data_IF_801667578242
#
_entry.id   IF_801667578242
#
_cell.length_a   1.000
_cell.length_b   1.000
_cell.length_c   1.000
_cell.angle_alpha   90.00
_cell.angle_beta   90.00
_cell.angle_gamma   90.00
#
_symmetry.space_group_name_H-M   'P 1'
#
loop_
_entity.id
_entity.type
_entity.pdbx_description
1 polymer ?
#
# COMPACT_ATOMS: atom_id res chain seq x y z
N UNK A 1 4.57 25.35 20.11
CA UNK A 1 3.95 24.03 20.22
C UNK A 1 3.33 23.58 21.33
N UNK A 2 3.85 24.22 22.44
CA UNK A 2 3.57 24.00 24.17
C UNK A 2 3.59 25.20 24.75
N UNK A 3 2.84 24.82 26.12
CA UNK A 3 2.56 25.67 26.88
C UNK A 3 2.92 25.42 28.40
N UNK A 4 3.71 25.73 28.71
CA UNK A 4 4.44 25.59 30.51
C UNK A 4 2.96 25.52 31.70
N UNK A 5 2.35 25.15 32.38
CA UNK A 5 1.13 25.12 33.17
C UNK A 5 1.73 24.47 34.41
N UNK A 6 0.68 25.14 35.66
CA UNK A 6 1.04 24.14 36.46
C UNK A 6 0.33 22.84 36.28
N UNK A 7 0.80 21.63 37.13
CA UNK A 7 0.57 20.33 36.34
C UNK A 7 -0.68 20.36 37.28
N UNK A 8 -2.11 19.83 36.52
CA UNK A 8 -3.56 19.44 36.52
C UNK A 8 -3.34 18.70 37.73
N UNK A 9 -4.41 18.84 38.62
CA UNK A 9 -5.20 17.24 39.38
C UNK A 9 -5.33 16.17 38.96
N UNK A 10 -5.06 14.93 38.84
CA UNK A 10 -5.98 13.84 38.02
C UNK A 10 -5.41 13.63 36.70
N UNK A 11 -4.16 14.21 36.24
CA UNK A 11 -4.14 14.05 34.60
C UNK A 11 -2.96 13.25 34.71
N UNK A 12 -2.80 12.09 33.42
CA UNK A 12 -1.62 11.66 33.20
C UNK A 12 -0.49 12.75 32.68
N UNK A 13 0.63 12.19 32.89
CA UNK A 13 1.52 13.19 32.18
C UNK A 13 2.47 12.32 32.08
N UNK A 14 2.55 12.50 30.71
CA UNK A 14 3.94 11.18 29.39
C UNK A 14 5.15 12.04 29.69
N UNK A 15 5.91 10.90 30.02
CA UNK A 15 7.02 11.14 30.21
C UNK A 15 8.26 11.26 28.74
N UNK A 16 8.80 12.10 28.92
CA UNK A 16 9.51 12.40 27.62
C UNK A 16 11.19 11.42 27.59
N UNK A 17 11.56 11.23 26.32
CA UNK A 17 12.87 10.52 25.95
C UNK A 17 13.66 10.87 24.72
N UNK A 18 14.50 11.38 24.84
CA UNK A 18 15.79 11.45 23.85
C UNK A 18 16.34 10.32 23.15
N UNK A 19 15.92 9.99 21.80
CA UNK A 19 16.68 9.33 20.88
C UNK A 19 17.27 9.89 20.00
N UNK A 20 18.82 9.25 20.03
CA UNK A 20 20.08 10.01 19.19
C UNK A 20 20.25 9.09 18.07
N UNK A 21 20.57 9.24 17.01
CA UNK A 21 21.00 8.95 16.14
C UNK A 21 22.39 9.80 15.56
N UNK A 22 23.24 8.79 15.26
CA UNK A 22 24.46 9.33 14.92
C UNK A 22 24.53 8.26 13.16
N UNK A 23 25.08 9.62 12.52
CA UNK A 23 24.78 9.39 10.81
C UNK A 23 26.42 9.34 10.69
N UNK A 24 26.88 8.43 10.11
CA UNK A 24 28.56 8.29 9.46
C UNK A 24 28.39 8.68 8.02
N UNK A 25 29.65 8.92 7.89
CA UNK A 25 30.18 9.29 6.60
C UNK A 25 30.56 7.77 5.47
N UNK A 26 31.00 7.51 4.56
CA UNK A 26 31.30 6.19 4.07
C UNK A 26 32.53 5.72 4.55
N UNK A 27 33.30 6.57 4.99
CA UNK A 27 34.68 5.93 5.77
C UNK A 27 34.47 6.18 7.50
N UNK A 28 33.27 5.96 7.66
CA UNK A 28 32.74 5.75 8.92
C UNK A 28 33.06 6.57 10.22
N UNK A 29 33.75 8.08 9.63
CA UNK A 29 33.39 9.21 9.99
C UNK A 29 32.31 9.88 10.94
N UNK A 30 32.34 10.35 11.26
CA UNK A 30 30.75 10.82 12.33
C UNK A 30 30.37 12.12 11.22
N UNK A 31 29.32 12.07 10.30
CA UNK A 31 28.69 13.13 9.61
C UNK A 31 27.93 14.06 9.94
N UNK A 32 27.09 13.61 11.26
CA UNK A 32 26.09 14.55 11.97
C UNK A 32 25.79 13.81 13.38
N UNK A 33 25.32 14.15 14.10
CA UNK A 33 24.59 13.77 15.32
C UNK A 33 23.16 14.06 15.27
N UNK A 34 22.09 13.46 15.30
CA UNK A 34 20.70 13.67 15.51
C UNK A 34 20.05 13.20 17.13
N UNK A 35 19.50 14.53 16.90
CA UNK A 35 18.51 14.30 18.78
C UNK A 35 17.21 14.27 18.72
N UNK A 36 16.35 13.51 18.90
CA UNK A 36 14.99 13.72 18.61
C UNK A 36 14.13 13.33 20.14
N UNK A 37 13.12 14.23 20.12
CA UNK A 37 12.59 14.03 21.16
C UNK A 37 10.79 13.71 21.05
N UNK A 38 10.79 12.68 21.95
CA UNK A 38 9.85 11.70 21.57
C UNK A 38 9.18 11.30 22.90
N UNK A 39 8.17 11.02 22.73
CA UNK A 39 7.27 10.67 23.80
C UNK A 39 7.29 8.95 24.23
N UNK A 40 7.17 8.52 25.87
CA UNK A 40 7.03 7.09 26.14
C UNK A 40 6.25 6.53 26.41
N UNK A 41 5.45 6.19 24.87
CA UNK A 41 4.06 5.96 24.44
C UNK A 41 3.34 4.11 25.26
N UNK A 42 3.75 4.08 26.22
CA UNK A 42 2.99 2.96 27.15
C UNK A 42 2.46 2.45 28.08
N UNK A 43 1.34 3.88 27.87
CA UNK A 43 0.11 4.10 28.70
C UNK A 43 -0.57 4.99 28.25
N UNK A 44 -1.24 5.30 27.19
CA UNK A 44 -2.36 5.84 26.42
C UNK A 44 -3.25 5.10 26.03
N UNK A 45 -4.36 5.24 26.65
CA UNK A 45 -5.35 4.11 26.43
C UNK A 45 -6.85 4.50 25.49
N UNK A 46 -7.39 3.92 24.51
CA UNK A 46 -7.80 4.25 23.59
C UNK A 46 -9.38 4.83 24.11
N UNK A 47 -10.02 5.29 23.41
CA UNK A 47 -10.96 6.00 24.48
C UNK A 47 -10.99 6.81 25.58
N UNK A 48 -9.71 7.39 26.42
CA UNK A 48 -9.70 7.68 27.26
C UNK A 48 -8.99 8.81 27.13
N UNK A 49 -7.14 8.67 26.57
CA UNK A 49 -6.56 9.55 26.11
C UNK A 49 -6.19 9.85 24.56
N UNK A 50 -6.85 9.42 24.15
CA UNK A 50 -6.92 9.53 22.65
C UNK A 50 -8.57 8.95 21.92
N UNK A 51 -9.09 9.66 21.05
CA UNK A 51 -10.10 8.69 20.33
C UNK A 51 -9.94 7.52 19.45
N UNK A 52 -8.58 8.05 18.50
CA UNK A 52 -8.35 7.25 17.05
C UNK A 52 -7.05 8.03 17.13
N UNK A 53 -6.05 6.34 16.71
CA UNK A 53 -4.32 6.93 16.88
C UNK A 53 -4.79 6.87 14.93
N UNK A 54 -5.36 5.61 14.32
CA UNK A 54 -5.61 5.31 13.29
C UNK A 54 -5.66 6.68 12.05
N UNK A 55 -4.35 6.72 11.22
CA UNK A 55 -4.44 7.48 10.03
C UNK A 55 -4.08 6.95 8.89
N UNK A 56 -5.21 7.34 8.11
CA UNK A 56 -5.22 6.94 6.43
C UNK A 56 -4.13 7.20 5.99
N UNK A 57 -3.44 5.57 5.36
CA UNK A 57 -2.16 5.66 4.48
C UNK A 57 -2.44 5.13 3.21
N UNK A 58 -2.28 5.33 2.04
CA UNK A 58 -2.33 4.80 0.75
C UNK A 58 -1.55 2.82 0.86
N UNK A 59 -2.77 2.43 0.08
CA UNK A 59 -1.81 0.87 -0.13
C UNK A 59 -0.70 1.07 -0.98
N UNK A 60 -0.03 0.24 -1.24
CA UNK A 60 1.04 -0.04 -2.40
C UNK A 60 0.51 -0.20 -4.12
N UNK A 61 -0.81 -0.95 -4.00
CA UNK A 61 -1.34 -1.10 -5.05
C UNK A 61 -2.30 0.29 -5.26
N UNK A 62 -2.18 1.11 -4.45
CA UNK A 62 -2.87 2.20 -4.86
C UNK A 62 -2.09 3.52 -5.36
N UNK A 63 -0.69 3.31 -4.91
CA UNK A 63 0.73 3.98 -4.94
C UNK A 63 0.76 3.53 -6.70
N UNK A 64 0.41 2.05 -7.44
CA UNK A 64 1.47 1.66 -8.26
C UNK A 64 -0.17 1.81 -9.32
N UNK A 65 -1.46 2.23 -9.01
CA UNK A 65 -2.53 2.58 -9.86
C UNK A 65 -2.35 3.94 -9.91
N UNK A 66 -1.80 4.86 -8.88
CA UNK A 66 -1.27 6.01 -9.34
C UNK A 66 -0.24 6.84 -10.49
N UNK A 67 0.88 5.71 -10.04
CA UNK A 67 2.15 5.99 -11.06
C UNK A 67 1.46 5.32 -12.77
N UNK A 68 0.81 4.61 -12.80
CA UNK A 68 0.28 3.90 -13.70
C UNK A 68 -0.80 5.00 -14.72
N UNK A 69 -1.73 5.35 -14.01
CA UNK A 69 -2.54 6.72 -14.34
C UNK A 69 -1.41 8.09 -14.57
N UNK A 70 -0.65 8.53 -14.06
CA UNK A 70 0.29 9.61 -14.60
C UNK A 70 0.99 9.20 -15.64
N UNK A 71 1.63 7.67 -15.96
CA UNK A 71 2.06 7.38 -16.94
C UNK A 71 1.76 7.05 -18.22
N UNK A 72 0.26 6.91 -18.51
CA UNK A 72 -0.69 7.07 -19.08
C UNK A 72 -1.13 8.42 -19.29
N UNK A 73 -1.27 8.98 -18.74
CA UNK A 73 -2.08 10.61 -19.12
C UNK A 73 -0.73 11.36 -19.30
N UNK A 74 0.78 10.87 -19.17
CA UNK A 74 2.17 11.57 -19.51
C UNK A 74 2.34 13.12 -18.56
N UNK A 75 1.75 12.52 -17.07
CA UNK A 75 1.65 13.60 -15.96
C UNK A 75 3.45 13.69 -15.44
N UNK A 76 3.72 14.53 -15.01
CA UNK A 76 5.18 15.07 -14.15
C UNK A 76 4.61 14.11 -12.56
N UNK A 77 5.63 13.51 -12.27
CA UNK A 77 5.14 12.86 -10.83
C UNK A 77 6.30 13.63 -10.16
N UNK A 78 6.14 14.13 -9.11
CA UNK A 78 6.74 14.58 -7.94
C UNK A 78 6.72 14.13 -6.62
N UNK A 79 7.86 13.56 -6.04
CA UNK A 79 7.63 13.18 -4.77
C UNK A 79 8.10 14.13 -3.58
N UNK A 80 7.11 14.44 -2.65
CA UNK A 80 7.44 15.68 -1.68
C UNK A 80 7.59 15.04 -0.56
N UNK A 81 8.75 15.04 0.51
CA UNK A 81 9.01 14.78 1.95
C UNK A 81 8.50 16.34 3.05
N UNK A 82 7.77 15.99 3.85
CA UNK A 82 7.48 16.80 4.87
C UNK A 82 7.86 16.52 6.20
N UNK A 83 8.79 17.57 5.94
CA UNK A 83 9.93 17.55 7.77
C UNK A 83 8.74 17.84 8.55
N UNK A 84 9.22 17.23 9.92
CA UNK A 84 8.19 18.02 11.02
C UNK A 84 7.14 17.31 10.97
N UNK A 85 6.72 16.55 10.50
CA UNK A 85 4.93 16.12 9.51
C UNK A 85 4.33 16.05 10.95
N UNK A 86 4.81 15.35 12.29
CA UNK A 86 3.58 15.45 13.51
C UNK A 86 3.58 16.51 14.01
N UNK A 87 4.90 17.25 14.04
CA UNK A 87 4.58 18.61 14.69
C UNK A 87 4.17 19.87 14.43
N UNK A 88 3.37 19.68 13.12
CA UNK A 88 2.16 20.18 12.44
C UNK A 88 0.86 19.63 12.69
N UNK A 89 0.87 18.78 12.96
CA UNK A 89 -0.90 18.19 13.69
C UNK A 89 -1.20 18.83 14.68
N UNK A 90 -2.36 19.39 14.83
CA UNK A 90 -3.44 20.34 16.26
C UNK A 90 -3.74 18.71 17.01
N UNK A 91 -3.56 18.98 18.02
CA UNK A 91 -4.13 17.90 18.86
C UNK A 91 -5.46 18.78 19.21
N UNK A 92 -6.54 17.73 19.50
CA UNK A 92 -8.11 18.07 19.75
C UNK A 92 -8.17 17.54 21.44
N UNK A 93 -7.47 16.97 21.91
CA UNK A 93 -6.83 15.75 23.15
C UNK A 93 -6.14 17.14 24.12
N UNK A 94 -6.62 17.11 25.42
CA UNK A 94 -6.09 17.88 26.34
C UNK A 94 -4.58 16.58 26.76
N UNK A 95 -3.15 16.78 26.08
CA UNK A 95 -1.86 15.95 26.53
C UNK A 95 -0.82 16.70 26.99
N UNK A 96 -0.75 16.70 28.16
CA UNK A 96 0.35 17.20 29.45
C UNK A 96 1.61 16.05 29.18
N UNK A 97 3.04 16.72 29.38
CA UNK A 97 4.27 15.61 29.10
C UNK A 97 4.90 16.50 30.28
N UNK A 98 5.76 15.54 30.59
CA UNK A 98 7.01 16.50 31.72
C UNK A 98 8.04 16.69 30.86
N UNK A 99 8.71 18.42 31.72
CA UNK A 99 9.51 18.95 31.32
C UNK A 99 10.74 17.70 31.04
N UNK A 100 11.39 18.29 29.70
CA UNK A 100 12.43 17.14 29.36
C UNK A 100 13.62 17.01 30.26
N UNK A 101 14.02 16.21 30.56
CA UNK A 101 15.50 15.65 31.19
C UNK A 101 16.68 16.72 31.12
N UNK A 102 17.34 17.34 31.15
CA UNK A 102 17.77 18.83 31.17
C UNK A 102 17.82 20.24 30.70
N UNK A 103 16.56 20.10 30.73
CA UNK A 103 15.66 21.45 30.06
C UNK A 103 14.26 21.63 31.84
N UNK A 104 14.84 21.07 32.72
CA UNK A 104 13.29 21.59 33.73
C UNK A 104 14.09 23.19 33.85
N UNK A 105 12.28 23.81 33.99
CA UNK A 105 12.53 25.36 34.53
C UNK A 105 12.96 25.51 36.14
N UNK A 106 13.96 25.88 35.90
CA UNK A 106 14.33 26.41 37.71
C UNK A 106 13.60 26.99 38.53
N UNK A 107 12.51 27.46 37.86
CA UNK A 107 11.58 28.35 38.79
C UNK A 107 10.31 27.66 39.16
N UNK A 108 10.42 26.66 38.14
CA UNK A 108 8.78 26.03 37.94
C UNK A 108 8.92 24.43 37.80
N UNK A 109 9.87 24.03 38.54
CA UNK A 109 9.81 22.50 38.63
C UNK A 109 9.15 21.56 38.50
N UNK A 110 7.60 21.79 38.98
CA UNK A 110 6.59 20.98 38.76
C UNK A 110 5.80 21.31 37.76
N UNK A 111 6.18 22.07 37.17
CA UNK A 111 5.09 22.47 36.06
C UNK A 111 5.33 21.32 34.92
N UNK A 112 4.39 21.73 34.01
CA UNK A 112 4.36 20.13 33.18
C UNK A 112 3.72 21.09 31.63
N UNK A 113 4.47 20.95 30.42
CA UNK A 113 3.83 21.18 29.15
C UNK A 113 2.54 20.74 28.52
N UNK A 114 1.33 21.49 28.64
CA UNK A 114 0.40 21.31 27.78
C UNK A 114 0.99 21.32 26.06
N UNK A 115 0.54 20.06 25.39
CA UNK A 115 0.65 20.14 23.92
C UNK A 115 -0.33 20.81 23.45
N UNK A 116 -0.03 21.94 22.58
CA UNK A 116 -1.05 22.33 20.90
C UNK A 116 -0.97 21.78 20.17
N UNK A 117 -0.47 21.04 19.47
CA UNK A 117 0.62 20.24 18.62
C UNK A 117 1.09 18.61 19.03
N UNK A 118 0.42 17.61 18.00
CA UNK A 118 1.11 16.31 18.26
C UNK A 118 2.75 16.66 18.02
N UNK A 119 3.74 15.97 18.92
CA UNK A 119 4.81 15.13 19.19
C UNK A 119 5.01 13.47 18.83
N UNK A 120 6.46 13.27 18.22
CA UNK A 120 6.16 12.13 17.93
C UNK A 120 6.28 11.31 19.22
N UNK A 121 5.63 10.03 18.92
CA UNK A 121 5.66 8.85 19.77
C UNK A 121 3.94 9.08 20.40
N UNK A 122 3.58 10.05 20.19
CA UNK A 122 2.25 10.03 20.65
C UNK A 122 1.07 9.33 19.78
N UNK A 123 -0.20 8.34 20.12
CA UNK A 123 -0.74 7.57 19.34
C UNK A 123 -1.72 8.37 17.95
N UNK A 124 -2.16 9.62 19.06
CA UNK A 124 -2.96 10.07 17.95
C UNK A 124 -2.09 11.42 16.95
N UNK A 125 -0.48 11.12 17.05
CA UNK A 125 0.01 12.08 16.12
C UNK A 125 -0.05 12.24 14.49
N UNK A 126 -0.08 10.20 14.06
CA UNK A 126 -0.97 10.41 12.60
C UNK A 126 -1.83 10.95 12.05
N UNK A 127 -2.82 10.81 13.27
CA UNK A 127 -4.46 11.36 12.50
C UNK A 127 -4.44 12.63 13.21
N UNK A 128 -3.70 13.52 14.07
CA UNK A 128 -3.59 15.20 14.02
C UNK A 128 -3.22 15.53 12.38
N UNK A 129 -2.22 14.53 11.82
CA UNK A 129 -1.47 14.97 11.16
C UNK A 129 -1.94 14.94 9.68
N UNK A 130 -3.11 14.04 9.57
CA UNK A 130 -3.77 13.42 8.48
C UNK A 130 -4.81 14.65 8.40
N UNK A 131 -5.17 15.35 9.64
CA UNK A 131 -6.98 16.12 9.78
C UNK A 131 -6.04 17.23 9.49
N UNK A 132 -5.12 18.02 9.35
CA UNK A 132 -4.66 19.00 9.10
C UNK A 132 -4.17 19.24 8.10
N UNK A 133 -3.22 18.09 7.55
CA UNK A 133 -2.90 18.21 5.77
C UNK A 133 -4.45 18.25 5.10
N UNK A 134 -5.44 17.04 5.17
CA UNK A 134 -6.33 16.66 4.49
C UNK A 134 -7.00 18.34 4.48
N UNK A 135 -7.42 19.08 5.53
CA UNK A 135 -8.00 20.40 5.68
C UNK A 135 -7.52 21.37 5.13
N UNK A 136 -5.92 21.42 4.71
CA UNK A 136 -5.03 22.12 4.38
C UNK A 136 -5.32 21.69 2.88
N UNK A 137 -5.44 21.10 2.19
CA UNK A 137 -6.00 20.51 0.92
C UNK A 137 -7.33 21.09 0.53
N UNK A 138 -7.93 20.45 1.12
CA UNK A 138 -9.21 20.84 1.06
C UNK A 138 -9.42 22.69 0.55
N UNK A 139 -9.07 23.29 1.65
CA UNK A 139 -9.11 24.72 1.76
C UNK A 139 -8.50 25.50 0.24
N UNK A 140 -7.54 24.69 -0.22
CA UNK A 140 -6.52 24.87 -1.57
C UNK A 140 -7.64 24.45 -2.99
N UNK A 141 -8.40 23.99 -2.82
CA UNK A 141 -9.67 23.06 -4.08
C UNK A 141 -9.47 22.04 -4.64
N UNK A 142 -8.62 21.04 -3.42
CA UNK A 142 -8.77 19.79 -3.70
C UNK A 142 -9.76 19.24 -2.90
N UNK A 143 -10.54 18.18 -3.33
CA UNK A 143 -11.58 17.20 -3.53
C UNK A 143 -10.99 15.81 -2.71
N UNK A 144 -11.21 14.83 -1.36
CA UNK A 144 -10.64 13.49 -1.61
C UNK A 144 -11.43 13.02 -2.98
N UNK A 145 -10.80 11.96 -3.41
CA UNK A 145 -11.59 10.47 -3.33
C UNK A 145 -12.68 9.75 -3.05
N UNK A 146 -13.62 9.22 -3.60
CA UNK A 146 -14.77 9.15 -3.18
C UNK A 146 -14.63 7.58 -2.51
N UNK A 147 -13.43 6.65 -3.49
CA UNK A 147 -13.16 5.46 -3.16
C UNK A 147 -11.69 5.42 -1.67
N UNK A 148 -10.50 6.13 -2.33
CA UNK A 148 -9.53 6.57 -1.51
C UNK A 148 -9.29 7.86 -0.82
N UNK A 149 -9.66 7.89 0.38
CA UNK A 149 -9.95 9.71 0.82
C UNK A 149 -8.07 9.80 1.32
N UNK A 150 -6.93 9.16 0.55
CA UNK A 150 -5.71 9.49 0.74
C UNK A 150 -5.08 10.01 -0.76
N UNK A 151 -6.09 9.69 -2.06
CA UNK A 151 -6.25 10.70 -2.55
C UNK A 151 -6.76 12.08 -2.29
N UNK A 152 -6.45 13.03 -3.03
CA UNK A 152 -6.56 14.25 -3.60
C UNK A 152 -6.87 14.95 -4.79
N UNK A 153 -7.98 15.13 -5.10
CA UNK A 153 -7.76 15.81 -6.71
C UNK A 153 -8.01 16.97 -6.88
N UNK A 154 -7.68 17.97 -7.77
CA UNK A 154 -8.23 19.41 -8.00
C UNK A 154 -8.17 19.35 -9.42
N UNK A 155 -9.66 19.19 -9.65
CA UNK A 155 -9.86 19.31 -11.61
C UNK A 155 -9.46 20.23 -12.06
N UNK A 156 -9.54 21.34 -12.05
CA UNK A 156 -9.43 22.51 -12.37
C UNK A 156 -7.65 22.43 -13.35
N UNK A 157 -6.90 21.78 -12.55
CA UNK A 157 -5.34 22.04 -13.43
C UNK A 157 -5.00 20.26 -13.73
N UNK A 158 -5.85 19.26 -13.27
CA UNK A 158 -6.18 17.71 -13.23
C UNK A 158 -4.65 17.58 -12.13
N UNK A 159 -4.23 18.20 -11.22
CA UNK A 159 -3.48 18.28 -10.17
C UNK A 159 -4.33 16.60 -9.39
N UNK A 160 -3.05 16.11 -9.18
CA UNK A 160 -3.22 14.44 -8.11
C UNK A 160 -2.70 14.67 -7.38
N UNK A 161 -2.82 14.71 -5.97
CA UNK A 161 -2.20 14.36 -4.80
C UNK A 161 -2.13 12.88 -3.86
N UNK A 162 -1.68 12.01 -3.87
CA UNK A 162 -1.93 10.48 -2.80
C UNK A 162 -1.04 10.79 -1.61
N UNK A 163 -1.11 10.72 -0.99
CA UNK A 163 -0.75 10.74 0.57
C UNK A 163 -0.51 9.11 0.59
N UNK A 164 1.31 9.49 0.59
CA UNK A 164 1.69 8.03 1.98
C UNK A 164 2.64 8.10 2.67
N UNK A 165 2.84 7.11 3.44
CA UNK A 165 4.31 7.50 4.22
C UNK A 165 3.88 6.06 5.26
N UNK A 166 5.02 6.05 5.57
CA UNK A 166 5.57 4.71 6.51
C UNK A 166 5.49 5.27 7.66
N UNK A 167 4.40 4.21 9.01
CA UNK A 167 4.94 4.96 10.04
C UNK A 167 5.99 4.90 11.04
N UNK A 168 6.90 3.88 10.66
CA UNK A 168 7.92 3.53 11.67
C UNK A 168 9.42 3.72 10.40
N UNK A 169 9.21 4.08 8.81
CA UNK A 169 11.01 4.20 8.16
C UNK A 169 11.22 5.36 8.85
N UNK A 170 12.56 5.13 9.63
CA UNK A 170 13.69 6.82 9.31
C UNK A 170 13.76 6.87 7.89
N UNK A 171 13.87 8.86 7.65
CA UNK A 171 13.69 9.03 6.36
C UNK A 171 14.83 8.75 5.57
N UNK A 172 14.47 7.35 4.71
CA UNK A 172 15.39 7.28 3.72
C UNK A 172 15.85 8.58 2.87
N UNK A 173 16.41 9.07 2.65
CA UNK A 173 17.08 9.65 1.85
C UNK A 173 16.63 9.07 0.43
N UNK A 174 15.45 9.51 -0.01
CA UNK A 174 15.39 8.07 -1.42
C UNK A 174 16.04 9.08 -2.54
N UNK A 175 16.76 8.69 -3.35
CA UNK A 175 17.97 9.36 -4.31
C UNK A 175 16.48 9.83 -5.21
N UNK A 176 16.22 10.69 -5.47
CA UNK A 176 15.76 11.13 -6.60
C UNK A 176 16.33 10.16 -7.90
N UNK A 177 15.91 9.44 -8.19
CA UNK A 177 16.72 8.71 -9.72
C UNK A 177 16.24 9.37 -10.56
N UNK A 178 17.44 9.84 -11.48
CA UNK A 178 17.40 10.50 -12.52
C UNK A 178 16.65 10.24 -13.44
N UNK A 179 15.65 10.93 -13.95
CA UNK A 179 14.86 10.82 -15.19
C UNK A 179 15.05 9.96 -16.02
N UNK A 180 14.67 8.83 -15.70
CA UNK A 180 14.68 7.63 -16.12
C UNK A 180 13.74 8.39 -17.55
N UNK A 181 13.80 8.66 -18.79
CA UNK A 181 12.70 9.17 -20.30
C UNK A 181 12.02 7.76 -20.25
N UNK A 182 10.90 7.57 -19.90
CA UNK A 182 9.50 7.06 -19.99
C UNK A 182 9.31 7.33 -21.50
N UNK A 183 9.63 5.88 -22.37
CA UNK A 183 9.67 6.07 -23.43
C UNK A 183 8.44 7.19 -24.14
N UNK A 184 8.29 8.35 -24.61
CA UNK A 184 7.35 9.52 -25.24
C UNK A 184 6.32 8.35 -26.14
N UNK A 185 5.43 7.64 -25.93
CA UNK A 185 4.25 7.11 -26.45
C UNK A 185 3.81 8.30 -27.33
N UNK A 186 4.23 8.94 -28.46
CA UNK A 186 3.49 9.50 -28.96
C UNK A 186 2.07 9.72 -29.82
N UNK A 187 1.26 8.78 -29.53
CA UNK A 187 0.40 8.74 -30.12
C UNK A 187 -1.01 8.38 -28.67
N UNK A 188 -1.33 8.96 -28.00
CA UNK A 188 -2.12 9.54 -26.84
C UNK A 188 -3.20 8.74 -26.87
N UNK A 189 -3.14 7.20 -27.45
CA UNK A 189 -4.47 6.63 -27.86
C UNK A 189 -5.17 6.57 -26.23
N UNK A 190 -6.49 6.92 -25.95
CA UNK A 190 -7.61 6.39 -24.94
C UNK A 190 -7.01 5.03 -24.48
N UNK A 191 -7.35 4.42 -23.45
CA UNK A 191 -7.05 3.41 -23.02
C UNK A 191 -8.62 2.94 -22.98
N UNK A 192 -8.30 1.95 -24.24
CA UNK A 192 -9.57 1.26 -24.68
C UNK A 192 -10.08 0.39 -22.83
N UNK A 193 -11.10 0.56 -22.70
CA UNK A 193 -11.74 -0.27 -21.07
C UNK A 193 -11.06 -1.83 -21.40
N UNK A 194 -11.40 -2.36 -22.38
CA UNK A 194 -10.86 -3.97 -22.42
C UNK A 194 -9.79 -4.27 -22.19
N UNK A 195 -8.70 -3.11 -22.14
CA UNK A 195 -6.78 -3.54 -21.25
C UNK A 195 -6.99 -3.88 -19.67
N UNK A 196 -8.06 -3.75 -18.99
CA UNK A 196 -7.96 -3.71 -18.11
C UNK A 196 -8.27 -4.69 -17.35
N UNK A 197 -7.33 -6.04 -17.39
CA UNK A 197 -7.34 -7.07 -17.41
C UNK A 197 -6.35 -8.19 -15.73
N UNK A 198 -6.95 -9.41 -15.29
CA UNK A 198 -5.99 -9.92 -14.66
C UNK A 198 -5.87 -10.96 -15.10
N UNK A 199 -4.52 -12.13 -14.60
CA UNK A 199 -4.26 -13.69 -14.39
C UNK A 199 -4.13 -14.07 -13.36
N UNK A 200 -5.14 -15.43 -13.19
CA UNK A 200 -4.54 -16.09 -11.91
C UNK A 200 -4.44 -17.21 -12.04
N UNK A 201 -3.28 -18.05 -11.02
CA UNK A 201 -2.75 -19.66 -11.24
C UNK A 201 -2.74 -20.23 -9.47
N UNK A 202 -2.83 -20.99 -9.08
CA UNK A 202 -2.40 -21.78 -8.32
C UNK A 202 -1.39 -23.14 -8.37
N UNK A 203 -0.22 -23.58 -7.71
CA UNK A 203 0.23 -24.16 -7.43
C UNK A 203 -0.02 -25.11 -5.84
N UNK A 204 -1.07 -26.33 -6.20
CA UNK A 204 -1.47 -26.84 -5.06
C UNK A 204 -0.46 -28.07 -4.43
N UNK A 205 -0.33 -28.02 -3.36
CA UNK A 205 0.96 -28.43 -2.71
C UNK A 205 2.19 -28.13 -3.20
N UNK A 206 2.74 -27.10 -3.76
CA UNK A 206 3.66 -26.61 -4.41
C UNK A 206 5.20 -26.22 -2.84
N UNK A 207 4.31 -26.26 -2.13
CA UNK A 207 5.46 -26.15 -1.24
C UNK A 207 5.92 -27.66 -0.74
N UNK A 208 7.01 -27.79 -1.02
CA UNK A 208 7.95 -29.59 -0.41
C UNK A 208 7.41 -29.47 1.00
N UNK A 209 8.26 -28.72 1.80
CA UNK A 209 7.98 -28.46 3.10
C UNK A 209 6.33 -29.20 3.74
N UNK A 210 5.41 -27.80 3.69
CA UNK A 210 4.61 -27.59 4.04
C UNK A 210 3.46 -28.09 3.55
N UNK A 211 3.38 -28.85 2.24
CA UNK A 211 2.37 -29.01 1.37
C UNK A 211 1.35 -27.90 1.00
N UNK A 212 1.80 -26.46 1.11
CA UNK A 212 0.73 -26.02 1.09
C UNK A 212 0.70 -24.94 -0.49
N UNK A 213 -0.32 -24.77 -0.52
CA UNK A 213 -0.46 -24.35 -2.18
C UNK A 213 0.21 -22.63 -2.24
N UNK A 214 0.54 -22.41 -3.37
CA UNK A 214 0.70 -20.86 -3.47
C UNK A 214 -0.15 -20.43 -4.56
N UNK A 215 -0.44 -19.44 -4.37
CA UNK A 215 -1.72 -18.71 -4.96
C UNK A 215 -0.65 -17.34 -5.50
N UNK A 216 -1.04 -17.22 -7.11
CA UNK A 216 -0.43 -15.79 -7.63
C UNK A 216 -1.68 -15.17 -8.87
N UNK A 217 -1.55 -13.88 -8.20
CA UNK A 217 -2.25 -13.04 -9.11
C UNK A 217 -1.62 -12.08 -9.93
N UNK A 218 -1.75 -11.76 -11.30
CA UNK A 218 -1.42 -10.31 -12.13
C UNK A 218 -2.29 -9.25 -12.27
N UNK A 219 -2.55 -8.19 -11.74
CA UNK A 219 -3.43 -6.83 -12.75
C UNK A 219 -2.78 -6.39 -13.70
N UNK A 220 -3.43 -5.79 -14.61
CA UNK A 220 -2.63 -5.02 -16.27
C UNK A 220 -3.88 -3.60 -15.82
N UNK A 221 -3.56 -2.44 -16.13
CA UNK A 221 -3.58 -1.57 -16.60
C UNK A 221 -3.42 -1.16 -18.26
N UNK A 222 -4.36 -1.37 -19.28
CA UNK A 222 -3.30 -1.31 -20.52
C UNK A 222 -2.32 -2.54 -20.74
N UNK A 223 -1.17 -2.38 -21.08
CA UNK A 223 0.24 -3.10 -21.14
C UNK A 223 1.01 -3.52 -20.16
N UNK A 224 0.53 -2.00 -18.71
CA UNK A 224 1.39 -2.32 -17.90
C UNK A 224 0.97 -3.21 -16.29
N UNK A 225 1.78 -3.54 -15.91
CA UNK A 225 1.34 -4.42 -14.96
C UNK A 225 1.13 -3.50 -13.49
N UNK A 226 0.57 -3.52 -12.78
CA UNK A 226 -0.49 -2.78 -11.47
C UNK A 226 -0.05 -3.27 -10.46
N UNK A 227 -0.33 -4.56 -10.29
CA UNK A 227 -0.06 -5.04 -9.34
C UNK A 227 -0.33 -6.68 -8.93
N UNK A 228 0.85 -7.43 -8.62
CA UNK A 228 0.93 -8.80 -8.45
C UNK A 228 0.63 -9.26 -7.26
N UNK A 229 0.77 -10.69 -6.89
CA UNK A 229 1.20 -11.56 -5.80
C UNK A 229 1.73 -12.86 -5.50
N UNK A 230 2.05 -12.57 -4.89
CA UNK A 230 2.42 -14.60 -4.53
C UNK A 230 2.38 -14.55 -3.09
N UNK A 231 1.58 -15.65 -2.74
CA UNK A 231 1.26 -16.09 -1.01
C UNK A 231 1.05 -17.68 -1.00
N UNK A 232 1.74 -17.61 -0.16
CA UNK A 232 1.25 -19.03 0.71
C UNK A 232 0.05 -19.44 1.67
N UNK A 233 -0.67 -20.29 1.02
CA UNK A 233 -2.09 -20.37 2.14
C UNK A 233 -1.91 -20.65 3.23
N UNK A 234 -2.53 -20.16 4.33
CA UNK A 234 -2.42 -20.60 5.72
C UNK A 234 -2.72 -22.31 6.21
N UNK A 235 -4.18 -22.57 4.93
CA UNK A 235 -4.32 -23.96 5.37
C UNK A 235 -4.12 -24.73 4.22
N UNK A 236 -4.39 -25.92 4.05
CA UNK A 236 -3.69 -26.94 2.92
C UNK A 236 -4.94 -26.79 2.31
N UNK A 237 -5.11 -26.61 0.78
CA UNK A 237 -6.41 -27.08 0.12
C UNK A 237 -6.45 -28.92 0.36
N UNK A 238 -7.55 -28.89 0.63
CA UNK A 238 -8.14 -30.39 0.41
C UNK A 238 -7.90 -31.06 -1.76
N UNK A 239 -7.83 -30.61 -2.48
CA UNK A 239 -8.05 -30.49 -3.70
C UNK A 239 -7.16 -29.44 -4.80
N UNK A 240 -6.63 -29.63 -5.94
CA UNK A 240 -6.23 -28.53 -6.91
C UNK A 240 -7.07 -27.80 -7.09
N UNK A 241 -8.29 -28.72 -7.67
CA UNK A 241 -9.65 -27.24 -7.96
C UNK A 241 -9.97 -26.51 -6.46
N UNK A 242 -10.24 -27.29 -5.50
CA UNK A 242 -10.41 -26.05 -4.11
C UNK A 242 -9.16 -25.05 -4.13
N UNK A 243 -7.90 -25.04 -4.16
CA UNK A 243 -6.57 -24.48 -4.85
C UNK A 243 -6.61 -23.40 -5.66
N UNK A 244 -7.51 -23.62 -6.72
CA UNK A 244 -7.44 -22.93 -7.72
C UNK A 244 -8.57 -21.87 -7.83
N UNK A 245 -9.53 -22.76 -7.33
CA UNK A 245 -11.06 -21.90 -7.21
C UNK A 245 -11.02 -20.01 -6.27
N UNK A 246 -10.07 -20.84 -5.21
CA UNK A 246 -10.03 -19.93 -3.91
C UNK A 246 -8.90 -19.00 -4.63
N UNK A 247 -8.04 -18.85 -5.46
CA UNK A 247 -7.11 -17.95 -6.22
C UNK A 247 -7.72 -17.61 -7.14
N UNK A 248 -8.46 -17.75 -7.86
CA UNK A 248 -9.25 -17.01 -8.57
C UNK A 248 -10.26 -16.34 -7.99
N UNK A 249 -11.16 -16.41 -6.63
CA UNK A 249 -11.59 -15.84 -5.98
C UNK A 249 -11.32 -14.73 -5.31
N UNK A 250 -9.95 -15.08 -5.11
CA UNK A 250 -8.72 -14.09 -4.61
C UNK A 250 -9.00 -13.19 -5.87
N UNK A 251 -8.10 -13.26 -6.67
CA UNK A 251 -7.72 -11.94 -7.76
C UNK A 251 -8.74 -11.62 -8.27
N UNK A 252 -10.65 -12.16 -8.26
CA UNK A 252 -11.85 -11.58 -8.90
C UNK A 252 -11.80 -10.31 -6.90
N UNK A 253 -11.74 -10.41 -6.06
CA UNK A 253 -11.60 -9.94 -5.11
C UNK A 253 -10.95 -8.68 -5.28
N UNK A 254 -9.58 -8.56 -5.38
CA UNK A 254 -8.38 -7.52 -5.58
C UNK A 254 -8.48 -6.68 -6.72
N UNK A 255 -9.24 -7.53 -8.20
CA UNK A 255 -9.67 -6.88 -9.37
C UNK A 255 -10.51 -5.62 -9.23
N UNK A 256 -11.71 -6.16 -8.58
CA UNK A 256 -13.04 -5.67 -8.07
C UNK A 256 -12.41 -4.21 -6.94
N UNK A 257 -11.80 -4.31 -6.14
CA UNK A 257 -11.10 -3.46 -5.40
C UNK A 257 -10.45 -2.48 -6.28
N UNK A 258 -9.54 -2.86 -7.41
CA UNK A 258 -9.09 -1.96 -8.12
C UNK A 258 -9.73 -1.07 -8.72
N UNK A 259 -10.63 -1.58 -9.42
CA UNK A 259 -11.68 -1.41 -10.10
C UNK A 259 -12.25 0.33 -9.28
N UNK A 260 -12.94 0.15 -8.30
CA UNK A 260 -12.99 0.92 -7.50
C UNK A 260 -12.42 1.88 -7.38
N UNK A 261 -11.00 1.76 -7.14
CA UNK A 261 -10.03 2.82 -6.66
C UNK A 261 -9.67 3.57 -8.33
N UNK A 262 -10.18 2.85 -9.42
CA UNK A 262 -9.60 3.17 -10.70
C UNK A 262 -10.82 4.01 -11.13
N UNK A 263 -12.28 4.62 -10.35
CA UNK A 263 -12.97 4.79 -10.27
C UNK A 263 -13.06 6.43 -9.96
N UNK A 264 -12.16 6.92 -9.48
CA UNK A 264 -11.85 8.24 -8.62
C UNK A 264 -11.03 8.82 -9.74
N UNK A 265 -9.84 8.08 -10.15
CA UNK A 265 -9.49 8.49 -11.83
C UNK A 265 -10.25 8.72 -13.26
N UNK A 266 -11.37 8.55 -12.68
CA UNK A 266 -12.06 8.59 -14.07
C UNK A 266 -12.59 7.59 -14.95
N UNK A 267 -12.23 6.53 -14.40
CA UNK A 267 -11.91 4.83 -15.15
C UNK A 267 -13.25 4.49 -14.81
N UNK A 268 -14.52 4.05 -15.83
CA UNK A 268 -15.46 3.14 -15.54
C UNK A 268 -15.10 1.54 -16.17
N UNK A 269 -15.22 0.59 -15.82
CA UNK A 269 -14.43 -0.72 -16.29
C UNK A 269 -16.20 -1.35 -16.20
N UNK A 270 -16.72 -1.12 -17.07
CA UNK A 270 -18.56 -1.94 -17.06
C UNK A 270 -17.74 -3.91 -16.82
N UNK A 271 -17.27 -4.56 -18.10
CA UNK A 271 -16.52 -6.02 -18.15
C UNK A 271 -14.93 -6.06 -17.81
N UNK A 272 -14.58 -6.79 -16.83
CA UNK A 272 -12.95 -7.32 -17.03
C UNK A 272 -12.77 -8.62 -17.28
N UNK A 273 -12.28 -8.99 -18.25
CA UNK A 273 -11.45 -10.48 -18.59
C UNK A 273 -10.39 -10.62 -17.28
N UNK A 274 -10.85 -11.69 -17.38
CA UNK A 274 -9.92 -12.81 -16.35
C UNK A 274 -9.33 -13.87 -16.88
N UNK A 275 -8.24 -14.01 -17.26
CA UNK A 275 -7.38 -15.25 -18.08
C UNK A 275 -7.32 -16.01 -16.87
N UNK A 276 -7.18 -17.48 -17.13
CA UNK A 276 -6.92 -19.01 -16.42
C UNK A 276 -7.10 -19.94 -17.12
N UNK A 277 -6.28 -20.88 -17.05
CA UNK A 277 -6.29 -22.49 -17.62
C UNK A 277 -6.85 -22.86 -17.26
N UNK A 278 -7.31 -23.42 -16.05
CA UNK A 278 -8.23 -24.49 -15.84
C UNK A 278 -9.60 -24.34 -16.12
N UNK A 279 -9.92 -25.13 -17.08
CA UNK A 279 -11.42 -25.34 -17.36
C UNK A 279 -12.65 -26.00 -16.83
N UNK A 280 -12.10 -26.44 -16.00
CA UNK A 280 -12.97 -27.24 -14.63
C UNK A 280 -13.68 -25.89 -13.34
N UNK A 281 -12.48 -24.82 -13.11
CA UNK A 281 -12.80 -24.04 -11.95
C UNK A 281 -13.80 -22.88 -12.94
N UNK A 282 -13.24 -22.75 -14.60
CA UNK A 282 -14.24 -21.43 -15.17
C UNK A 282 -15.61 -22.19 -15.49
N UNK A 283 -15.90 -23.70 -15.58
CA UNK A 283 -17.02 -24.39 -15.51
C UNK A 283 -17.86 -24.20 -14.12
N UNK A 284 -17.37 -24.25 -13.27
CA UNK A 284 -17.31 -23.85 -12.12
C UNK A 284 -17.99 -23.38 -11.84
N UNK A 285 -17.70 -21.36 -11.93
CA UNK A 285 -18.19 -20.43 -12.17
C UNK A 285 -19.13 -19.94 -12.93
N UNK A 286 -19.15 -20.68 -13.84
CA UNK A 286 -20.74 -20.29 -14.97
C UNK A 286 -21.49 -21.06 -14.46
N UNK A 287 -21.53 -22.25 -13.93
CA UNK A 287 -22.57 -23.09 -13.67
C UNK A 287 -22.83 -22.65 -12.47
N UNK A 288 -24.71 -22.57 -12.17
CA UNK A 288 -25.69 -22.59 -11.51
C UNK A 288 -25.76 -23.55 -10.87
N UNK A 289 -25.10 -24.98 -11.15
CA UNK A 289 -25.77 -26.04 -10.40
C UNK A 289 -24.59 -26.23 -9.37
N UNK A 290 -24.88 -26.66 -7.98
CA UNK A 290 -23.50 -26.91 -7.27
C UNK A 290 -23.07 -28.38 -7.64
N UNK A 291 -22.20 -28.90 -7.67
CA UNK A 291 -21.57 -30.16 -7.99
C UNK A 291 -21.37 -30.57 -6.64
N UNK A 292 -21.43 -32.31 -6.64
CA UNK A 292 -21.31 -32.64 -5.15
C UNK A 292 -20.15 -32.87 -5.15
N UNK A 293 -19.39 -32.75 -6.23
CA UNK A 293 -17.48 -32.71 -5.55
C UNK A 293 -17.06 -31.56 -5.33
N UNK A 294 -17.64 -30.22 -5.58
CA UNK A 294 -17.74 -28.72 -5.25
C UNK A 294 -17.85 -28.55 -3.53
N UNK A 295 -18.72 -29.60 -2.99
CA UNK A 295 -19.51 -29.26 -1.42
C UNK A 295 -18.49 -28.97 -0.23
N UNK A 296 -16.96 -29.24 -0.43
CA UNK A 296 -16.11 -28.78 -0.18
C UNK A 296 -15.51 -27.37 0.34
N UNK A 297 -16.17 -26.87 -0.90
CA UNK A 297 -15.24 -24.98 -1.11
C UNK A 297 -16.54 -24.58 0.08
N UNK A 298 -15.88 -23.93 0.34
CA UNK A 298 -16.55 -22.60 1.63
C UNK A 298 -17.02 -21.68 0.63
N UNK A 299 -18.20 -21.49 1.14
CA UNK A 299 -19.34 -20.21 0.41
C UNK A 299 -18.70 -18.97 0.14
N UNK A 300 -18.30 -18.99 1.10
CA UNK A 300 -17.41 -17.41 0.95
C UNK A 300 -16.45 -16.74 -0.37
N UNK A 301 -16.11 -18.22 -0.89
CA UNK A 301 -15.24 -18.07 -2.31
C UNK A 301 -16.40 -18.10 -3.49
N UNK A 302 -17.34 -18.45 -3.28
CA UNK A 302 -18.74 -18.51 -4.69
C UNK A 302 -19.20 -17.13 -4.86
N UNK A 303 -18.97 -16.33 -4.16
CA UNK A 303 -19.20 -14.77 -3.91
C UNK A 303 -18.69 -14.38 -6.15
N UNK A 304 -17.53 -14.83 -6.52
CA UNK A 304 -17.57 -14.88 -8.12
C UNK A 304 -18.23 -15.19 -8.86
N UNK A 305 -18.92 -16.24 -8.84
CA UNK A 305 -20.06 -16.64 -9.64
C UNK A 305 -21.12 -15.52 -9.65
N UNK A 306 -21.57 -14.53 -8.19
CA UNK A 306 -22.43 -13.69 -9.09
C UNK A 306 -21.90 -12.10 -10.36
N UNK A 307 -20.52 -12.36 -9.41
CA UNK A 307 -19.63 -11.64 -10.65
C UNK A 307 -19.89 -11.68 -12.30
N UNK A 308 -19.71 -13.12 -12.41
CA UNK A 308 -19.61 -13.58 -13.68
C UNK A 308 -21.10 -13.85 -14.19
N UNK A 309 -22.09 -13.84 -13.12
CA UNK A 309 -23.73 -13.75 -13.92
C UNK A 309 -24.05 -12.40 -13.79
N UNK A 310 -23.36 -11.41 -12.99
CA UNK A 310 -24.05 -9.95 -13.77
C UNK A 310 -22.60 -9.30 -14.76
N UNK A 311 -21.99 -10.08 -15.22
CA UNK A 311 -21.33 -9.62 -16.70
C UNK A 311 -20.14 -8.62 -16.25
N UNK A 312 -20.00 -8.86 -14.93
CA UNK A 312 -18.86 -8.04 -14.20
C UNK A 312 -17.49 -8.09 -14.53
N UNK A 313 -17.58 -10.06 -14.45
CA UNK A 313 -16.23 -10.50 -14.55
C UNK A 313 -16.49 -11.72 -15.86
N UNK A 314 -15.67 -11.56 -16.72
CA UNK A 314 -15.48 -12.23 -18.04
C UNK A 314 -14.15 -13.46 -18.08
N UNK A 315 -14.64 -14.24 -17.05
CA UNK A 315 -13.48 -15.55 -17.38
C UNK A 315 -12.87 -15.99 -18.97
N UNK A 316 -11.95 -16.05 -18.95
CA UNK A 316 -11.06 -16.92 -20.05
C UNK A 316 -10.58 -17.55 -20.16
N UNK A 317 -10.41 -18.84 -20.83
CA UNK A 317 -9.24 -19.55 -20.95
C UNK A 317 -7.84 -19.11 -21.47
N UNK A 318 -6.98 -19.45 -20.92
CA UNK A 318 -5.68 -19.18 -21.67
C UNK A 318 -5.13 -20.79 -21.29
N UNK A 319 -3.97 -20.72 -22.37
CA UNK A 319 -2.91 -21.84 -22.63
C UNK A 319 -1.61 -21.49 -21.61
N UNK A 320 -1.67 -22.83 -20.77
CA UNK A 320 -0.70 -22.63 -19.37
C UNK A 320 0.53 -21.97 -19.85
N UNK A 321 0.79 -22.12 -21.15
CA UNK A 321 2.15 -21.46 -22.23
C UNK A 321 2.35 -19.97 -21.75
N UNK A 322 1.03 -19.04 -21.62
CA UNK A 322 0.83 -18.00 -21.68
C UNK A 322 0.18 -17.62 -20.69
N UNK A 323 0.12 -18.62 -19.45
CA UNK A 323 -0.52 -18.17 -17.79
C UNK A 323 0.94 -16.78 -17.40
N UNK A 324 0.98 -15.39 -17.19
CA UNK A 324 1.65 -14.96 -16.83
C UNK A 324 1.86 -15.09 -14.84
N UNK A 325 0.80 -16.02 -14.68
CA UNK A 325 1.00 -15.85 -12.77
C UNK A 325 1.28 -16.87 -12.59
N UNK A 326 2.23 -18.32 -13.50
CA UNK A 326 2.98 -18.79 -13.21
C UNK A 326 4.30 -18.70 -12.68
N UNK A 327 4.74 -17.49 -12.86
CA UNK A 327 5.90 -17.08 -12.61
C UNK A 327 6.02 -16.75 -10.83
N UNK A 328 4.76 -16.90 -10.24
CA UNK A 328 4.77 -16.37 -9.29
C UNK A 328 4.25 -17.43 -7.75
N UNK A 329 4.03 -18.39 -8.63
CA UNK A 329 3.71 -19.78 -7.99
C UNK A 329 4.32 -20.89 -8.44
N UNK A 330 5.18 -21.02 -9.61
CA UNK A 330 5.29 -22.14 -9.81
C UNK A 330 7.15 -22.34 -9.87
N UNK A 331 7.97 -23.16 -9.52
CA UNK A 331 9.08 -23.47 -9.78
C UNK A 331 9.69 -23.61 -11.65
N UNK A 332 9.92 -22.57 -11.83
CA UNK A 332 9.93 -22.59 -13.58
C UNK A 332 11.79 -22.79 -14.16
N UNK A 333 11.35 -23.21 -15.43
CA UNK A 333 13.09 -22.97 -16.58
C UNK A 333 13.22 -21.83 -16.34
N UNK A 334 14.86 -21.65 -16.22
CA UNK A 334 15.19 -20.24 -17.01
C UNK A 334 14.88 -19.73 -18.41
N UNK A 335 14.61 -20.37 -19.85
CA UNK A 335 13.73 -19.96 -20.50
C UNK A 335 12.36 -19.41 -20.27
N UNK A 336 11.73 -20.19 -19.57
CA UNK A 336 10.16 -19.64 -19.49
C UNK A 336 10.18 -18.32 -18.47
N UNK A 337 10.93 -18.24 -17.32
CA UNK A 337 11.42 -17.52 -16.77
C UNK A 337 11.64 -15.83 -17.19
N UNK A 338 12.38 -16.57 -18.39
CA UNK A 338 12.98 -15.20 -18.99
C UNK A 338 11.74 -14.62 -19.96
N UNK A 339 11.05 -15.89 -20.64
CA UNK A 339 9.71 -15.56 -21.53
C UNK A 339 8.90 -14.57 -20.42
N UNK A 340 8.50 -15.35 -19.32
CA UNK A 340 7.55 -14.57 -18.66
C UNK A 340 7.34 -12.86 -18.12
N UNK A 341 9.02 -12.48 -17.72
CA UNK A 341 9.76 -11.01 -17.57
C UNK A 341 9.36 -10.92 -18.60
N UNK A 342 9.73 -10.73 -19.75
CA UNK A 342 9.46 -9.99 -20.81
C UNK A 342 7.95 -9.44 -21.07
N UNK A 343 7.18 -10.85 -20.80
CA UNK A 343 5.76 -10.16 -21.26
C UNK A 343 4.97 -9.44 -19.97
N UNK A 344 5.55 -9.61 -18.81
CA UNK A 344 5.14 -9.12 -17.53
C UNK A 344 5.53 -7.31 -17.82
N UNK A 345 6.55 -7.52 -18.72
CA UNK A 345 7.06 -5.97 -18.50
C UNK A 345 8.01 -5.87 -17.26
N UNK A 346 8.72 -6.32 -17.03
CA UNK A 346 9.82 -6.64 -15.88
C UNK A 346 11.08 -6.04 -16.35
N UNK A 347 12.07 -5.93 -15.30
CA UNK A 347 13.15 -5.75 -15.75
C UNK A 347 13.91 -7.01 -14.69
N UNK A 348 15.04 -7.50 -15.34
CA UNK A 348 15.60 -8.28 -14.39
C UNK A 348 17.02 -7.02 -13.76
N UNK A 349 17.24 -6.87 -12.47
CA UNK A 349 18.19 -6.14 -12.11
C UNK A 349 19.82 -7.47 -11.82
N UNK A 350 20.90 -6.66 -12.28
CA UNK A 350 22.12 -7.29 -11.87
C UNK A 350 22.09 -7.54 -10.33
N UNK A 351 23.34 -8.97 -9.77
CA UNK A 351 23.09 -8.31 -7.99
C UNK A 351 23.74 -7.57 -7.67
N UNK A 352 24.89 -6.63 -8.29
CA UNK A 352 25.92 -5.53 -8.04
C UNK A 352 24.20 -4.49 -8.00
N UNK A 353 23.52 -4.33 -9.22
CA UNK A 353 22.80 -2.77 -9.48
C UNK A 353 21.92 -3.09 -7.88
N UNK A 354 21.44 -4.75 -7.55
CA UNK A 354 20.32 -4.75 -6.26
C UNK A 354 21.05 -4.75 -5.01
N UNK A 355 22.25 -4.54 -4.96
CA UNK A 355 23.43 -4.50 -3.96
C UNK A 355 23.05 -2.97 -3.49
N UNK A 356 23.47 -2.31 -4.40
CA UNK A 356 24.02 -0.88 -4.50
C UNK A 356 22.56 -0.09 -4.81
N UNK A 357 21.11 -0.56 -5.02
CA UNK A 357 19.96 0.19 -4.68
C UNK A 357 19.50 -0.72 -2.77
N UNK A 358 20.12 -1.78 -2.53
CA UNK A 358 19.95 -1.92 -0.79
C UNK A 358 21.25 -1.20 -0.25
N UNK A 359 22.25 -0.60 -0.68
CA UNK A 359 23.10 -0.05 -0.14
C UNK A 359 22.48 1.61 0.06
N UNK A 360 22.55 2.02 -0.78
CA UNK A 360 21.38 3.55 -1.29
C UNK A 360 20.44 3.55 -0.30
N UNK A 361 19.69 2.27 0.24
CA UNK A 361 18.38 2.49 1.08
C UNK A 361 19.02 2.34 2.54
N UNK A 362 20.30 1.57 3.04
CA UNK A 362 20.43 2.15 4.75
C UNK A 362 21.43 2.97 4.29
N UNK A 363 21.79 4.16 3.74
CA UNK A 363 22.21 5.26 3.83
C UNK A 363 20.88 6.75 4.16
#
# INVERSE_FOLDING_TARGET
>A
VWELVPRPDKVIVITLKWIYKVKLDELGGILKNKARLVMRDYRQEEGIDFEESFALVSRLEAIWIFLAYAAHKKMVVYQMEVKITFLNGNLREEVYVSQPDGFVDQDNPNHVYKLKKALYGLKQAPRAWYDMLSSFLISQDFSKGSVDPTLFIRRNDNDLLLKYGFESCDPVDTLMVEKSKLDEDKEGKAIDPSHYRAFADADHAGCQDTRRSTFGSVQFLGERLISWSSKRKKSAAISSMEAEYITLSGCCAQILWMRSQLSDYGFGFNKIPMYYDNKSDIALCCNNVQHSRSKHIDIRYHFIKEQVENGVIELYLVNTEYQLADLFTKALGRDRIEFLINKLGMRSFMSETLKQLMDEVDE
#
